data_IF_969172785799
#
_entry.id   IF_969172785799
#
_cell.length_a   1.000
_cell.length_b   1.000
_cell.length_c   1.000
_cell.angle_alpha   90.00
_cell.angle_beta   90.00
_cell.angle_gamma   90.00
#
_symmetry.space_group_name_H-M   'P 1'
#
loop_
_entity.id
_entity.type
_entity.pdbx_description
1 polymer ?
#
# COMPACT_ATOMS: atom_id res chain seq x y z
N UNK A 1 53.17 -1.12 -41.32
CA UNK A 1 52.62 -0.29 -42.79
C UNK A 1 52.43 -1.15 -43.77
N UNK A 2 51.11 -0.71 -44.29
CA UNK A 2 51.29 0.43 -45.43
C UNK A 2 50.00 1.66 -45.13
N UNK A 3 49.62 2.69 -46.19
CA UNK A 3 49.27 3.77 -45.57
C UNK A 3 47.72 3.99 -45.40
N UNK A 4 47.39 5.19 -44.51
CA UNK A 4 46.23 5.79 -44.30
C UNK A 4 45.84 6.80 -45.83
N UNK A 5 44.85 6.69 -46.65
CA UNK A 5 44.44 7.50 -47.17
C UNK A 5 43.65 8.95 -47.29
N UNK A 6 43.40 9.38 -48.06
CA UNK A 6 43.59 11.05 -47.91
C UNK A 6 42.15 11.85 -47.49
N UNK A 7 42.55 12.80 -46.28
CA UNK A 7 41.36 13.98 -46.31
C UNK A 7 40.71 14.57 -47.93
N UNK A 8 39.76 14.71 -47.62
CA UNK A 8 38.46 15.22 -49.01
C UNK A 8 37.23 16.28 -48.08
N UNK A 9 37.44 17.15 -48.12
CA UNK A 9 36.43 18.11 -47.69
C UNK A 9 36.34 18.79 -49.20
N UNK A 10 34.88 19.49 -49.55
CA UNK A 10 33.85 19.96 -48.78
C UNK A 10 32.48 19.75 -48.84
N UNK A 11 31.49 20.01 -48.56
CA UNK A 11 30.14 21.05 -49.46
C UNK A 11 29.13 21.32 -48.17
N UNK A 12 29.07 22.49 -47.50
CA UNK A 12 28.24 23.35 -47.45
C UNK A 12 26.83 23.00 -48.00
N UNK A 13 25.55 22.58 -46.99
CA UNK A 13 24.30 22.92 -47.55
C UNK A 13 23.63 23.27 -46.16
N UNK A 14 23.48 24.50 -46.09
CA UNK A 14 22.74 25.22 -45.13
C UNK A 14 21.03 24.96 -45.58
N UNK A 15 20.36 24.29 -44.15
CA UNK A 15 19.34 23.89 -44.18
C UNK A 15 18.64 24.92 -42.93
N UNK A 16 17.40 25.94 -43.17
CA UNK A 16 17.38 26.42 -41.79
C UNK A 16 16.81 25.54 -40.45
N UNK A 17 17.57 26.73 -39.13
CA UNK A 17 16.97 26.56 -37.91
C UNK A 17 15.39 26.99 -37.86
N UNK A 18 14.35 26.15 -37.95
CA UNK A 18 12.95 26.19 -37.15
C UNK A 18 13.32 26.21 -35.58
N UNK A 19 12.72 27.46 -35.45
CA UNK A 19 12.56 27.94 -34.28
C UNK A 19 11.20 27.09 -33.88
N UNK A 20 10.77 26.29 -33.63
CA UNK A 20 9.66 25.58 -33.19
C UNK A 20 9.78 26.01 -31.46
N UNK A 21 9.40 27.38 -31.04
CA UNK A 21 8.18 28.11 -29.65
C UNK A 21 7.22 26.70 -29.70
N UNK A 22 7.20 26.00 -28.14
CA UNK A 22 5.95 25.63 -27.90
C UNK A 22 4.72 26.26 -27.86
N UNK A 23 4.11 26.13 -28.55
CA UNK A 23 2.17 26.64 -28.28
C UNK A 23 2.24 26.48 -26.80
N UNK A 24 1.55 26.93 -26.50
CA UNK A 24 0.78 26.92 -24.94
C UNK A 24 -0.21 26.06 -25.47
N UNK A 25 -0.30 24.97 -24.95
CA UNK A 25 -1.39 24.26 -25.06
C UNK A 25 -2.87 24.68 -23.88
N UNK A 26 -3.77 25.08 -24.45
CA UNK A 26 -4.39 25.75 -23.34
C UNK A 26 -5.30 24.76 -22.13
N UNK A 27 -4.66 24.66 -21.09
CA UNK A 27 -4.92 24.22 -20.05
C UNK A 27 -7.15 23.44 -19.47
N UNK A 28 -7.55 24.47 -20.68
CA UNK A 28 -9.25 24.40 -20.41
C UNK A 28 -9.72 23.82 -21.27
N UNK A 29 -9.25 22.60 -22.15
CA UNK A 29 -10.57 21.76 -23.02
C UNK A 29 -10.04 20.37 -22.88
N UNK A 30 -9.81 19.69 -21.81
CA UNK A 30 -10.33 18.81 -21.55
C UNK A 30 -11.79 18.30 -21.58
N UNK A 31 -12.47 18.13 -22.65
CA UNK A 31 -13.71 17.63 -22.74
C UNK A 31 -13.72 16.34 -21.90
N UNK A 32 -14.73 16.33 -21.25
CA UNK A 32 -15.43 15.71 -20.20
C UNK A 32 -16.00 15.12 -21.23
N UNK A 33 -15.83 14.02 -21.83
CA UNK A 33 -16.10 13.29 -22.67
C UNK A 33 -16.72 12.09 -21.30
N UNK A 34 -18.39 12.40 -21.26
CA UNK A 34 -19.09 11.38 -19.79
C UNK A 34 -18.80 10.30 -19.94
N UNK A 35 -18.22 10.10 -18.45
CA UNK A 35 -17.87 8.61 -18.17
C UNK A 35 -19.27 8.21 -18.30
N UNK A 36 -19.83 7.59 -18.89
CA UNK A 36 -20.95 6.40 -19.17
C UNK A 36 -20.80 5.83 -18.17
N UNK A 37 -21.96 5.98 -16.45
CA UNK A 37 -21.79 5.94 -15.22
C UNK A 37 -21.89 4.29 -15.36
N UNK A 38 -21.22 3.70 -15.07
CA UNK A 38 -21.16 1.67 -14.71
C UNK A 38 -22.12 1.41 -13.73
N UNK A 39 -22.37 0.42 -13.89
CA UNK A 39 -23.81 0.03 -13.06
C UNK A 39 -22.73 -0.40 -11.85
N UNK A 40 -23.33 0.35 -10.94
CA UNK A 40 -22.52 -0.03 -9.73
C UNK A 40 -21.16 0.53 -9.18
N UNK A 41 -21.01 1.84 -10.05
CA UNK A 41 -19.28 2.56 -9.65
C UNK A 41 -19.37 3.33 -8.87
N UNK A 42 -20.55 3.50 -8.45
CA UNK A 42 -20.86 4.64 -7.52
C UNK A 42 -20.78 4.17 -6.27
N UNK A 43 -20.80 3.12 -6.10
CA UNK A 43 -20.61 2.22 -4.66
C UNK A 43 -18.86 1.93 -4.45
N UNK A 44 -17.85 2.12 -5.46
CA UNK A 44 -16.99 2.19 -5.38
C UNK A 44 -15.82 3.17 -5.05
N UNK A 45 -15.61 2.91 -3.48
CA UNK A 45 -14.81 3.87 -3.11
C UNK A 45 -13.28 4.02 -2.79
N UNK A 46 -12.01 4.37 -3.37
CA UNK A 46 -10.94 4.33 -2.77
C UNK A 46 -10.45 4.00 -1.51
N UNK A 47 -9.95 3.45 -1.20
CA UNK A 47 -9.59 3.99 0.08
C UNK A 47 -7.91 3.35 0.27
N UNK A 48 -6.98 3.62 1.59
CA UNK A 48 -5.65 2.96 2.42
C UNK A 48 -5.84 2.17 3.12
N UNK A 49 -4.62 1.35 3.45
CA UNK A 49 -4.93 0.34 4.58
C UNK A 49 -5.14 0.73 5.75
N UNK A 50 -4.60 1.73 6.09
CA UNK A 50 -4.63 2.40 7.26
C UNK A 50 -6.98 2.88 7.56
N UNK A 51 -7.05 3.01 6.74
CA UNK A 51 -8.73 3.54 7.10
C UNK A 51 -9.62 2.23 6.80
N UNK A 52 -9.17 0.99 6.58
CA UNK A 52 -9.73 -0.05 6.89
C UNK A 52 -10.56 -0.91 7.91
N UNK A 53 -11.31 -1.09 8.16
CA UNK A 53 -12.08 -1.18 9.54
C UNK A 53 -11.99 -2.57 10.66
N UNK A 54 -10.67 -3.47 9.76
CA UNK A 54 -9.83 -4.52 10.25
C UNK A 54 -9.75 -4.09 11.80
N UNK A 55 -8.92 -3.17 12.21
CA UNK A 55 -8.90 -3.11 13.97
C UNK A 55 -10.40 -2.86 14.73
N UNK A 56 -11.57 -1.48 14.13
CA UNK A 56 -12.20 -1.35 14.96
C UNK A 56 -13.24 -2.41 15.35
N UNK A 57 -13.44 -3.87 14.02
CA UNK A 57 -14.59 -5.02 14.25
C UNK A 57 -13.76 -5.82 14.92
N UNK A 58 -12.53 -5.32 16.34
CA UNK A 58 -12.16 -5.83 17.26
C UNK A 58 -12.59 -5.39 19.00
N UNK A 59 -13.56 -4.33 18.62
CA UNK A 59 -14.32 -3.60 19.85
C UNK A 59 -15.04 -5.58 20.58
N UNK A 60 -14.69 -5.80 21.58
CA UNK A 60 -15.33 -6.79 21.75
C UNK A 60 -17.04 -6.44 22.48
N UNK A 61 -17.93 -6.38 21.91
CA UNK A 61 -18.97 -6.21 22.51
C UNK A 61 -19.34 -6.76 24.15
N UNK A 62 -19.14 -6.08 24.89
CA UNK A 62 -18.93 -6.36 26.46
C UNK A 62 -20.60 -7.38 26.90
N UNK A 63 -21.16 -6.76 25.87
CA UNK A 63 -22.79 -6.95 26.03
C UNK A 63 -23.83 -8.34 24.62
N UNK A 64 -22.85 -8.82 24.05
CA UNK A 64 -23.78 -9.91 23.80
C UNK A 64 -24.36 -10.67 24.60
N UNK A 65 -25.40 -10.71 24.91
CA UNK A 65 -26.31 -12.10 25.59
C UNK A 65 -25.64 -13.40 25.27
N UNK A 66 -25.70 -14.01 26.28
CA UNK A 66 -24.51 -15.47 26.31
C UNK A 66 -25.59 -16.40 25.45
N UNK A 67 -25.18 -16.86 24.49
CA UNK A 67 -26.19 -17.48 23.73
C UNK A 67 -26.46 -18.61 24.12
N UNK A 68 -28.11 -19.29 23.90
CA UNK A 68 -28.66 -20.27 24.36
C UNK A 68 -27.45 -21.47 24.17
N UNK A 69 -27.21 -22.52 25.24
CA UNK A 69 -26.38 -23.12 25.15
C UNK A 69 -26.43 -23.88 23.66
N UNK A 70 -25.36 -24.19 22.31
CA UNK A 70 -25.63 -24.85 21.82
C UNK A 70 -24.87 -26.39 22.06
N UNK A 71 -25.39 -27.36 22.26
CA UNK A 71 -24.96 -28.09 22.30
C UNK A 71 -24.44 -29.12 21.14
N UNK A 72 -23.25 -29.00 20.87
CA UNK A 72 -22.39 -29.65 19.82
C UNK A 72 -21.53 -31.06 20.75
N UNK A 73 -22.19 -32.36 19.82
CA UNK A 73 -21.71 -33.19 20.07
C UNK A 73 -20.21 -34.05 19.51
N UNK A 74 -19.48 -34.08 19.54
CA UNK A 74 -17.97 -34.93 18.56
C UNK A 74 -18.28 -35.89 19.00
N UNK A 75 -18.53 -36.95 17.98
CA UNK A 75 -18.58 -38.46 18.31
C UNK A 75 -16.83 -38.82 18.27
N UNK A 76 -16.40 -39.43 19.01
CA UNK A 76 -15.18 -40.53 18.90
C UNK A 76 -14.56 -40.65 17.53
N UNK A 77 -13.55 -40.18 17.49
CA UNK A 77 -12.66 -39.79 16.07
C UNK A 77 -13.17 -39.50 14.95
N UNK A 78 -14.10 -38.34 15.48
CA UNK A 78 -14.82 -37.02 14.46
C UNK A 78 -13.67 -36.06 14.82
N UNK A 79 -13.15 -35.40 13.64
CA UNK A 79 -12.74 -34.17 13.43
C UNK A 79 -13.19 -33.18 12.84
N UNK A 80 -13.79 -31.90 13.24
CA UNK A 80 -14.55 -31.41 12.75
C UNK A 80 -13.63 -30.35 11.75
N UNK A 81 -13.83 -30.48 10.26
CA UNK A 81 -13.14 -29.99 9.53
C UNK A 81 -14.27 -28.59 9.11
N UNK A 82 -13.19 -27.10 8.60
CA UNK A 82 -14.16 -26.10 8.21
C UNK A 82 -14.51 -26.99 7.11
N UNK A 83 -15.68 -25.90 6.86
CA UNK A 83 -16.66 -26.45 5.68
C UNK A 83 -15.64 -25.38 4.83
N UNK A 84 -15.46 -26.10 3.47
CA UNK A 84 -14.74 -25.81 2.72
C UNK A 84 -15.59 -25.43 1.19
N UNK A 85 -16.94 -24.50 1.27
CA UNK A 85 -18.07 -24.27 0.18
C UNK A 85 -17.36 -23.37 -0.75
N UNK A 86 -16.80 -22.83 -0.68
CA UNK A 86 -16.37 -21.96 -1.69
C UNK A 86 -15.81 -22.55 -2.90
N UNK A 87 -16.33 -21.70 -3.69
CA UNK A 87 -15.74 -21.81 -5.22
C UNK A 87 -13.69 -22.17 -5.61
N UNK A 88 -13.51 -23.21 -6.09
CA UNK A 88 -12.22 -23.43 -6.05
C UNK A 88 -11.14 -22.37 -6.34
N UNK A 89 -11.64 -21.19 -6.96
CA UNK A 89 -10.92 -20.28 -7.15
C UNK A 89 -10.59 -19.12 -5.64
N UNK A 90 -11.13 -19.63 -4.88
CA UNK A 90 -10.69 -18.89 -3.27
C UNK A 90 -10.04 -19.84 -2.28
N UNK A 91 -8.96 -18.76 -1.42
CA UNK A 91 -8.34 -19.79 -0.66
C UNK A 91 -8.53 -18.39 0.92
N UNK A 92 -8.74 -19.94 1.49
CA UNK A 92 -8.70 -19.16 2.81
C UNK A 92 -8.01 -19.04 3.35
N UNK A 93 -7.31 -18.24 4.16
CA UNK A 93 -6.03 -17.80 5.43
C UNK A 93 -7.17 -17.19 6.82
N UNK A 94 -5.92 -17.59 7.40
CA UNK A 94 -6.21 -16.83 8.99
C UNK A 94 -5.54 -16.27 9.22
N UNK A 95 -5.30 -15.24 9.98
CA UNK A 95 -4.39 -14.34 10.83
C UNK A 95 -3.59 -14.66 11.89
N UNK A 96 -3.03 -14.49 12.16
CA UNK A 96 -2.62 -14.81 13.05
C UNK A 96 -3.41 -14.27 14.98
N UNK A 97 -4.27 -13.21 14.57
CA UNK A 97 -5.26 -13.31 15.86
C UNK A 97 -6.54 -14.07 15.43
N UNK A 98 -6.58 -14.72 14.71
CA UNK A 98 -7.60 -15.82 14.34
C UNK A 98 -8.54 -15.48 13.61
N UNK A 99 -8.66 -14.03 12.59
CA UNK A 99 -9.57 -13.60 11.65
C UNK A 99 -9.54 -14.25 10.47
N UNK A 100 -10.34 -14.43 9.40
CA UNK A 100 -10.14 -15.13 8.28
C UNK A 100 -9.85 -13.97 7.03
N UNK A 101 -9.26 -14.06 6.45
CA UNK A 101 -9.01 -13.29 4.64
C UNK A 101 -9.51 -14.46 3.54
N UNK A 102 -9.88 -13.47 2.55
CA UNK A 102 -9.90 -14.72 1.49
C UNK A 102 -9.06 -14.31 0.05
N UNK A 103 -8.89 -15.53 -0.51
CA UNK A 103 -7.54 -14.54 -1.36
C UNK A 103 -7.67 -15.28 -3.09
N UNK A 104 -8.70 -14.61 -3.92
CA UNK A 104 -8.66 -15.11 -5.37
C UNK A 104 -7.57 -15.18 -6.16
N UNK A 105 -6.86 -17.02 -6.45
CA UNK A 105 -5.74 -16.67 -6.88
C UNK A 105 -5.63 -16.12 -8.23
N UNK A 106 -6.12 -16.28 -9.43
CA UNK A 106 -6.41 -15.83 -10.50
C UNK A 106 -6.33 -14.35 -10.61
N UNK A 107 -7.36 -13.69 -10.08
CA UNK A 107 -8.21 -12.34 -9.97
C UNK A 107 -6.93 -11.63 -9.38
N UNK A 108 -6.10 -12.14 -8.13
CA UNK A 108 -5.38 -11.61 -6.74
C UNK A 108 -6.11 -10.67 -6.10
N UNK A 109 -7.69 -10.98 -5.89
CA UNK A 109 -8.18 -10.57 -5.05
C UNK A 109 -8.13 -10.82 -3.63
N UNK A 110 -8.15 -10.15 -2.42
CA UNK A 110 -8.17 -9.85 -1.85
C UNK A 110 -9.14 -9.46 -0.03
N UNK A 111 -10.08 -9.90 0.94
CA UNK A 111 -11.13 -9.85 1.20
C UNK A 111 -11.13 -9.98 2.44
N UNK A 112 -11.71 -9.38 3.38
CA UNK A 112 -11.87 -9.82 4.69
C UNK A 112 -13.18 -9.98 4.54
N UNK A 113 -14.01 -10.00 3.69
CA UNK A 113 -16.08 -10.42 3.31
C UNK A 113 -16.21 -11.30 3.79
N UNK A 114 -17.27 -12.00 4.47
CA UNK A 114 -17.63 -13.87 4.76
C UNK A 114 -18.01 -14.17 4.02
N UNK A 115 -17.42 -14.51 3.04
CA UNK A 115 -17.82 -15.62 1.86
C UNK A 115 -18.14 -16.37 2.09
N UNK A 116 -18.46 -17.19 2.92
CA UNK A 116 -19.50 -18.32 2.80
C UNK A 116 -21.06 -17.60 3.04
N UNK A 117 -21.06 -16.26 2.87
CA UNK A 117 -22.62 -15.66 3.11
C UNK A 117 -22.76 -15.72 1.40
N UNK A 118 -23.66 -15.79 0.74
CA UNK A 118 -23.59 -15.87 -0.73
C UNK A 118 -24.35 -14.23 -1.00
N UNK A 119 -24.93 -13.21 0.13
CA UNK A 119 -25.22 -12.16 -0.31
C UNK A 119 -23.80 -11.35 -0.11
N UNK A 120 -23.10 -11.40 0.56
CA UNK A 120 -21.64 -10.70 0.55
C UNK A 120 -20.60 -11.16 -0.69
N UNK A 121 -20.43 -12.33 -0.91
CA UNK A 121 -19.84 -13.14 -2.14
C UNK A 121 -20.38 -12.66 -3.33
N UNK A 122 -21.98 -12.21 -3.47
CA UNK A 122 -22.33 -11.75 -4.42
C UNK A 122 -21.94 -10.41 -4.97
N UNK A 123 -22.13 -9.70 -3.76
CA UNK A 123 -21.31 -7.87 -3.44
C UNK A 123 -20.20 -8.15 -4.14
N UNK A 124 -19.18 -8.77 -3.05
CA UNK A 124 -17.79 -8.76 -3.95
C UNK A 124 -17.48 -8.98 -5.32
N UNK A 125 -18.53 -9.92 -5.72
CA UNK A 125 -18.15 -10.69 -7.47
C UNK A 125 -18.47 -9.04 -8.33
N UNK A 126 -19.66 -8.73 -8.03
CA UNK A 126 -20.11 -7.22 -7.92
C UNK A 126 -18.70 -6.16 -8.60
N UNK A 127 -18.39 -6.11 -7.17
CA UNK A 127 -17.20 -4.90 -7.06
C UNK A 127 -16.54 -5.43 -8.16
N UNK A 128 -15.91 -6.72 -7.94
CA UNK A 128 -14.68 -7.14 -9.02
C UNK A 128 -15.02 -6.73 -10.41
N UNK A 129 -16.18 -7.53 -11.32
CA UNK A 129 -16.99 -7.25 -12.47
C UNK A 129 -16.61 -5.60 -12.79
N UNK A 130 -17.13 -4.53 -11.82
CA UNK A 130 -17.39 -3.42 -11.59
C UNK A 130 -15.54 -2.81 -12.10
N UNK A 131 -14.87 -3.21 -11.27
CA UNK A 131 -13.67 -3.08 -11.56
C UNK A 131 -12.56 -3.59 -12.51
N UNK A 132 -13.36 -4.73 -13.26
CA UNK A 132 -12.71 -5.15 -14.51
C UNK A 132 -13.03 -4.42 -15.55
N UNK A 133 -14.62 -3.40 -15.57
CA UNK A 133 -14.81 -2.64 -16.86
C UNK A 133 -14.15 -1.54 -16.93
N UNK A 134 -13.27 -0.61 -15.52
CA UNK A 134 -12.81 0.27 -15.51
C UNK A 134 -11.54 0.32 -15.97
N UNK A 135 -10.86 -1.38 -15.61
CA UNK A 135 -9.66 -1.80 -16.78
C UNK A 135 -9.70 -1.23 -18.15
N UNK A 136 -10.94 -1.89 -18.53
CA UNK A 136 -11.23 -1.17 -20.13
C UNK A 136 -11.21 -0.23 -20.79
N UNK A 137 -11.22 0.84 -19.44
CA UNK A 137 -11.44 2.51 -20.02
C UNK A 137 -10.01 2.70 -19.59
N UNK A 138 -9.16 2.63 -18.65
CA UNK A 138 -8.07 3.35 -18.09
C UNK A 138 -6.74 2.82 -18.25
N UNK A 139 -7.09 1.03 -18.51
CA UNK A 139 -6.27 0.10 -18.73
C UNK A 139 -5.67 -0.59 -17.64
N UNK A 140 -5.04 -1.55 -17.66
CA UNK A 140 -5.05 -2.70 -16.72
C UNK A 140 -3.98 -2.22 -15.84
N UNK A 141 -4.29 -2.69 -14.77
CA UNK A 141 -3.29 -2.25 -13.36
C UNK A 141 -1.88 -3.16 -13.55
N UNK A 142 -0.79 -2.68 -13.19
CA UNK A 142 0.20 -3.24 -13.16
C UNK A 142 0.56 -4.84 -12.76
N UNK A 143 1.42 -5.51 -13.51
CA UNK A 143 1.29 -7.12 -13.33
C UNK A 143 1.30 -7.23 -12.07
N UNK A 144 0.60 -8.36 -11.55
CA UNK A 144 0.84 -8.51 -10.33
C UNK A 144 0.50 -7.80 -8.81
N UNK A 145 -0.52 -6.61 -9.26
CA UNK A 145 -1.03 -6.18 -8.52
C UNK A 145 -2.31 -6.73 -8.05
N UNK A 146 -2.55 -6.37 -6.26
CA UNK A 146 -3.35 -7.06 -5.27
C UNK A 146 -4.26 -6.31 -5.42
N UNK A 147 -5.53 -6.74 -5.62
CA UNK A 147 -7.00 -5.77 -5.54
C UNK A 147 -7.26 -6.60 -3.90
N UNK A 148 -7.69 -5.05 -3.55
CA UNK A 148 -8.54 -5.18 -1.70
C UNK A 148 -9.79 -5.09 -1.66
N UNK A 149 -10.74 -5.61 -1.65
CA UNK A 149 -12.07 -5.15 -0.95
C UNK A 149 -12.41 -5.07 0.09
N UNK A 150 -13.10 -4.32 0.92
CA UNK A 150 -13.59 -4.46 1.90
C UNK A 150 -15.29 -3.81 1.74
N UNK A 151 -16.12 -4.63 2.07
CA UNK A 151 -17.52 -4.48 1.84
C UNK A 151 -17.88 -3.88 3.57
N UNK A 152 -18.87 -2.78 3.33
CA UNK A 152 -19.45 -1.81 4.41
C UNK A 152 -20.89 -1.76 4.45
N UNK A 153 -21.40 -1.99 5.47
CA UNK A 153 -23.26 -1.78 5.01
C UNK A 153 -23.32 0.15 5.20
N UNK A 154 -24.31 0.51 4.42
CA UNK A 154 -24.88 1.50 3.66
C UNK A 154 -26.36 1.55 4.25
N UNK A 155 -26.56 3.23 4.78
CA UNK A 155 -28.16 3.15 5.70
C UNK A 155 -28.57 3.42 4.13
N UNK A 156 -28.51 4.03 3.48
CA UNK A 156 -29.03 4.72 1.86
C UNK A 156 -28.84 3.89 0.82
N UNK A 157 -27.69 3.20 0.36
CA UNK A 157 -27.56 2.66 -0.45
C UNK A 157 -26.89 0.80 -0.25
N UNK A 158 -27.49 0.57 0.42
CA UNK A 158 -27.61 -0.84 1.27
C UNK A 158 -26.09 -1.27 1.48
N UNK A 159 -24.96 -0.90 1.03
CA UNK A 159 -23.70 -0.70 0.86
C UNK A 159 -22.49 0.09 0.02
N UNK A 160 -21.40 -0.08 0.52
CA UNK A 160 -20.34 0.44 -0.48
C UNK A 160 -19.08 -0.70 -0.27
N UNK A 161 -18.68 -0.45 -1.40
CA UNK A 161 -17.28 -1.22 -1.48
C UNK A 161 -16.10 -0.70 -1.40
N UNK A 162 -15.05 -0.75 -0.30
CA UNK A 162 -13.65 0.21 -0.36
C UNK A 162 -12.70 -0.68 -0.86
N UNK A 163 -12.19 0.16 -1.59
CA UNK A 163 -11.11 -0.28 -2.77
C UNK A 163 -9.29 -0.16 -2.66
N UNK A 164 -8.45 -0.51 -2.88
CA UNK A 164 -7.65 -0.31 -3.20
C UNK A 164 -6.41 -1.41 -4.17
N UNK A 165 -5.41 -1.10 -4.99
CA UNK A 165 -4.46 -1.59 -5.64
C UNK A 165 -3.29 -1.59 -4.91
N UNK A 166 -2.50 -2.90 -4.65
CA UNK A 166 -1.37 -2.71 -3.81
C UNK A 166 -0.33 -3.50 -5.02
N UNK A 167 0.66 -2.65 -5.75
CA UNK A 167 1.96 -3.31 -6.60
C UNK A 167 2.92 -3.67 -5.78
N UNK A 168 3.02 -4.83 -5.95
CA UNK A 168 4.49 -5.00 -5.48
C UNK A 168 5.96 -4.26 -6.31
N UNK A 169 5.79 -4.20 -7.54
CA UNK A 169 7.21 -4.03 -8.11
C UNK A 169 7.64 -2.86 -7.68
N UNK A 170 6.17 -1.35 -7.53
CA UNK A 170 6.68 0.20 -6.81
C UNK A 170 6.57 0.03 -5.69
N UNK A 171 6.03 -1.41 -4.96
CA UNK A 171 6.01 -1.24 -3.27
C UNK A 171 4.81 -0.30 -3.24
N UNK A 172 4.16 0.39 -3.48
CA UNK A 172 3.12 1.37 -3.80
C UNK A 172 1.24 0.99 -3.53
N UNK A 173 0.77 1.60 -3.42
CA UNK A 173 -1.01 1.34 -3.30
C UNK A 173 -1.66 2.55 -4.23
N UNK A 174 -2.46 2.29 -5.61
CA UNK A 174 -2.97 3.40 -6.20
C UNK A 174 -4.62 2.17 -6.51
N UNK A 175 -5.07 3.20 -7.33
CA UNK A 175 -7.12 3.50 -7.73
C UNK A 175 -7.32 3.61 -8.91
N UNK A 176 -8.50 3.79 -9.26
CA UNK A 176 -8.57 4.12 -10.18
C UNK A 176 -9.67 5.66 -10.29
N UNK A 177 -10.23 5.97 -8.87
CA UNK A 177 -11.31 6.97 -8.75
C UNK A 177 -10.17 8.04 -8.33
N UNK A 178 -10.67 9.28 -8.13
CA UNK A 178 -10.08 10.25 -7.73
C UNK A 178 -10.26 10.25 -6.21
N UNK A 179 -9.03 10.65 -5.32
CA UNK A 179 -9.26 10.16 -4.00
C UNK A 179 -8.78 11.66 -3.28
N UNK A 180 -9.62 12.13 -2.58
CA UNK A 180 -9.48 13.07 -1.78
C UNK A 180 -8.73 12.39 -0.72
N UNK A 181 -7.59 11.75 -0.37
CA UNK A 181 -7.08 11.03 0.89
C UNK A 181 -6.83 12.21 1.58
N UNK A 182 -7.61 11.50 3.05
CA UNK A 182 -6.94 11.85 4.30
C UNK A 182 -5.06 11.76 4.98
N UNK A 183 -4.80 12.32 3.34
CA UNK A 183 -3.27 12.85 3.46
C UNK A 183 -3.61 14.62 4.00
N UNK A 184 -3.17 14.28 5.35
CA UNK A 184 -2.77 16.18 6.11
C UNK A 184 -1.58 16.42 5.48
N UNK A 185 -1.52 16.63 4.76
CA UNK A 185 -0.27 17.39 3.84
C UNK A 185 0.58 18.07 5.32
N UNK A 186 1.99 17.34 5.74
CA UNK A 186 2.42 17.50 6.94
C UNK A 186 1.82 19.15 7.40
N UNK A 187 1.50 19.12 8.81
CA UNK A 187 1.47 20.32 9.73
C UNK A 187 1.84 21.47 9.08
N UNK A 188 3.68 21.62 8.71
CA UNK A 188 4.08 22.32 8.61
C UNK A 188 4.91 22.06 6.89
N UNK A 189 4.11 23.40 6.58
CA UNK A 189 4.08 23.54 5.03
C UNK A 189 5.39 23.75 4.39
N UNK A 190 5.75 23.55 3.15
CA UNK A 190 6.90 23.45 2.65
C UNK A 190 7.39 21.69 1.85
N UNK A 191 7.79 21.83 0.84
CA UNK A 191 8.11 20.21 0.57
C UNK A 191 7.38 20.21 -0.92
N UNK A 192 7.93 19.20 -1.76
CA UNK A 192 7.28 18.45 -3.27
C UNK A 192 6.02 17.67 -2.35
N UNK A 193 5.11 18.20 -2.61
CA UNK A 193 3.36 17.25 -2.23
C UNK A 193 3.75 16.05 -3.05
N UNK A 194 4.12 16.05 -3.85
CA UNK A 194 4.32 14.87 -5.20
C UNK A 194 4.99 13.58 -4.38
N UNK A 195 6.15 13.58 -3.82
CA UNK A 195 7.12 13.07 -3.31
C UNK A 195 6.53 12.77 -1.64
N UNK A 196 6.37 13.72 -0.74
CA UNK A 196 5.10 13.10 0.22
C UNK A 196 4.44 12.16 0.12
N UNK A 197 3.12 12.99 -0.85
CA UNK A 197 2.03 11.68 -1.32
C UNK A 197 2.99 9.78 -1.38
N UNK A 198 3.94 9.90 -2.45
CA UNK A 198 4.37 8.95 -2.74
C UNK A 198 5.09 7.66 -1.68
N UNK A 199 5.47 8.54 -0.90
CA UNK A 199 6.17 8.26 0.39
C UNK A 199 5.23 7.81 1.63
N UNK A 200 3.50 8.34 1.72
CA UNK A 200 3.11 7.86 2.53
C UNK A 200 2.21 6.84 1.81
N UNK A 201 1.78 6.53 0.58
CA UNK A 201 1.32 5.57 -0.47
C UNK A 201 2.23 4.28 -0.21
N UNK A 202 3.45 4.53 -0.05
CA UNK A 202 4.45 3.59 -0.33
C UNK A 202 4.56 3.09 1.48
N UNK A 203 4.21 3.74 2.34
CA UNK A 203 4.03 3.33 3.53
C UNK A 203 3.02 2.47 4.16
N UNK A 204 1.73 3.17 3.39
CA UNK A 204 0.59 2.63 3.19
C UNK A 204 0.81 0.88 2.45
N UNK A 205 1.45 0.36 1.33
CA UNK A 205 1.79 -0.78 0.75
C UNK A 205 2.28 -1.43 1.56
N UNK A 206 3.34 -0.62 2.85
CA UNK A 206 4.31 -2.02 3.45
C UNK A 206 3.08 -2.34 4.94
N UNK A 207 2.12 -1.48 5.00
CA UNK A 207 0.23 -2.30 5.73
C UNK A 207 -0.44 -2.86 5.23
N UNK A 208 -0.38 -3.03 3.92
CA UNK A 208 -0.77 -3.75 3.18
C UNK A 208 -0.31 -5.18 3.26
N UNK A 209 1.50 -5.48 3.39
CA UNK A 209 1.98 -6.24 3.54
C UNK A 209 2.10 -6.94 4.41
N UNK A 210 1.67 -6.27 5.55
CA UNK A 210 1.76 -6.81 7.06
C UNK A 210 -0.28 -7.28 7.34
N UNK A 211 -0.73 -6.72 6.49
CA UNK A 211 -2.06 -7.62 6.78
C UNK A 211 -2.71 -8.55 5.86
N UNK A 212 -1.86 -8.98 4.88
CA UNK A 212 -2.03 -9.75 3.84
C UNK A 212 -0.69 -10.69 3.78
N UNK A 213 -0.43 -10.79 4.67
CA UNK A 213 1.09 -11.74 5.17
C UNK A 213 1.03 -12.74 5.08
N UNK A 214 -0.03 -14.08 4.50
CA UNK A 214 -0.04 -14.93 4.00
C UNK A 214 0.59 -15.23 2.84
N UNK A 215 0.05 -14.37 1.99
CA UNK A 215 -0.19 -14.00 0.46
C UNK A 215 1.27 -13.72 0.25
N UNK A 216 1.83 -13.09 1.05
CA UNK A 216 3.50 -12.25 0.45
C UNK A 216 4.38 -12.76 0.79
N UNK A 217 5.41 -11.97 -0.39
CA UNK A 217 6.74 -13.02 -0.58
C UNK A 217 7.71 -12.03 0.06
N UNK A 218 8.64 -12.28 0.79
CA UNK A 218 9.22 -11.39 1.23
C UNK A 218 10.65 -11.64 0.34
N UNK A 219 11.78 -10.57 -0.34
CA UNK A 219 12.48 -10.61 -1.05
C UNK A 219 13.86 -10.37 -0.15
N UNK A 220 15.09 -11.22 -0.67
CA UNK A 220 16.03 -11.33 0.57
C UNK A 220 16.63 -9.38 0.22
N UNK A 221 16.48 -8.99 -0.93
CA UNK A 221 17.03 -7.43 -1.22
C UNK A 221 15.75 -6.56 0.12
N UNK A 222 14.68 -7.04 0.36
CA UNK A 222 13.70 -5.99 1.46
C UNK A 222 14.45 -6.51 3.23
N UNK A 223 14.80 -7.62 2.88
CA UNK A 223 15.69 -7.85 4.81
C UNK A 223 16.82 -7.28 4.53
N UNK A 224 17.88 -7.20 3.58
CA UNK A 224 19.17 -6.59 3.58
C UNK A 224 19.01 -5.10 3.58
N UNK A 225 17.61 -4.73 3.20
CA UNK A 225 17.44 -2.70 3.41
C UNK A 225 17.08 -2.92 5.06
N UNK A 226 16.51 -3.50 5.47
CA UNK A 226 15.89 -3.50 6.85
C UNK A 226 17.30 -3.80 7.81
N UNK A 227 17.69 -4.80 7.71
CA UNK A 227 19.33 -4.93 8.63
C UNK A 227 20.11 -3.37 8.48
N UNK A 228 19.68 -3.12 7.19
CA UNK A 228 20.93 -1.76 6.76
C UNK A 228 20.44 -0.66 7.80
N UNK A 229 18.61 -0.19 7.73
CA UNK A 229 18.71 0.60 8.17
C UNK A 229 18.26 0.94 9.67
N UNK A 230 18.28 -0.33 10.54
CA UNK A 230 18.51 -1.09 11.86
C UNK A 230 19.94 -0.84 12.38
N UNK A 231 20.90 -1.28 11.55
CA UNK A 231 22.13 -0.82 11.54
C UNK A 231 22.42 0.61 12.17
N UNK A 232 21.80 1.31 10.81
CA UNK A 232 22.16 3.29 11.25
C UNK A 232 21.62 3.75 12.00
N UNK A 233 20.46 3.13 12.18
CA UNK A 233 19.86 3.60 13.15
C UNK A 233 20.40 3.29 14.67
N UNK A 234 20.97 2.16 15.12
CA UNK A 234 21.45 1.75 16.34
C UNK A 234 22.90 2.44 16.45
N UNK A 235 23.65 2.61 15.26
CA UNK A 235 24.72 3.82 15.43
C UNK A 235 24.45 4.74 15.45
N UNK A 236 23.44 5.42 14.95
CA UNK A 236 23.14 7.21 14.70
C UNK A 236 22.92 7.49 16.89
N UNK A 237 22.00 6.72 16.89
CA UNK A 237 21.46 6.80 18.38
C UNK A 237 22.55 6.88 19.49
N UNK A 238 23.66 5.88 19.39
CA UNK A 238 24.72 5.93 20.01
C UNK A 238 26.03 6.42 20.18
N UNK A 239 26.23 7.54 19.03
CA UNK A 239 27.06 8.44 18.27
C UNK A 239 26.46 9.71 18.24
N UNK A 240 25.19 9.69 18.63
CA UNK A 240 24.60 11.20 18.80
C UNK A 240 24.93 11.49 20.12
N UNK A 241 24.99 12.76 20.56
CA UNK A 241 25.99 13.29 21.59
C UNK A 241 25.14 13.98 22.34
N UNK A 242 23.62 14.07 21.96
CA UNK A 242 22.62 14.40 22.83
C UNK A 242 21.25 14.00 21.55
N UNK A 243 19.89 13.56 22.87
CA UNK A 243 19.20 13.26 22.36
C UNK A 243 18.41 14.07 21.39
N UNK A 244 18.27 14.81 21.49
CA UNK A 244 18.64 15.94 20.39
C UNK A 244 19.14 16.15 18.86
N UNK A 245 19.98 15.15 18.50
CA UNK A 245 20.41 15.33 17.38
C UNK A 245 19.81 13.80 16.55
N UNK A 246 19.64 13.03 17.44
CA UNK A 246 19.09 11.73 16.62
C UNK A 246 17.82 12.25 16.11
N UNK A 247 17.50 11.76 14.92
CA UNK A 247 16.62 12.17 14.28
C UNK A 247 15.23 10.55 14.15
N UNK A 248 16.27 9.56 14.76
CA UNK A 248 15.36 8.37 14.92
C UNK A 248 14.34 8.18 15.86
N UNK A 249 13.31 7.89 15.61
CA UNK A 249 11.71 7.87 16.37
C UNK A 249 11.39 6.89 17.22
N UNK A 250 12.70 5.85 17.41
CA UNK A 250 12.84 4.65 18.32
C UNK A 250 13.38 5.44 19.63
N UNK A 251 12.22 5.71 20.11
CA UNK A 251 12.57 6.84 21.74
C UNK A 251 12.64 5.74 22.86
N UNK A 252 12.05 4.49 23.21
CA UNK A 252 12.41 3.31 24.01
C UNK A 252 13.43 2.94 24.49
N UNK A 253 14.18 2.77 25.66
CA UNK A 253 15.20 2.10 25.71
C UNK A 253 14.93 0.63 25.65
N UNK A 254 15.92 -0.40 24.55
CA UNK A 254 15.84 -1.51 23.97
C UNK A 254 14.94 -1.70 23.09
N UNK A 255 13.97 -0.79 22.65
CA UNK A 255 12.99 -0.63 21.24
C UNK A 255 14.57 -1.46 19.53
N UNK A 256 15.37 -0.27 19.53
CA UNK A 256 16.27 -0.96 18.43
C UNK A 256 16.86 -2.24 18.49
N UNK A 257 17.42 -2.46 20.08
CA UNK A 257 17.89 -3.74 20.22
C UNK A 257 16.62 -4.53 19.95
N UNK A 258 15.34 -4.84 20.31
CA UNK A 258 14.45 -5.59 20.32
C UNK A 258 14.26 -5.74 18.17
N UNK A 259 14.27 -4.57 17.84
CA UNK A 259 14.42 -4.66 16.20
C UNK A 259 15.29 -5.49 15.44
N UNK A 260 16.42 -5.09 15.87
CA UNK A 260 17.40 -5.53 15.11
C UNK A 260 17.92 -7.32 15.80
N UNK A 261 17.31 -7.98 16.43
CA UNK A 261 17.01 -9.29 16.26
C UNK A 261 16.00 -9.86 15.98
N UNK A 262 14.80 -8.97 15.89
CA UNK A 262 13.88 -9.65 15.36
C UNK A 262 13.94 -9.76 13.72
N UNK A 263 15.11 -8.80 13.32
CA UNK A 263 15.25 -8.78 11.82
C UNK A 263 16.46 -9.79 11.84
N UNK A 264 17.23 -9.78 12.74
CA UNK A 264 18.56 -11.07 12.24
C UNK A 264 18.05 -12.33 12.46
N UNK A 265 16.69 -12.48 13.09
CA UNK A 265 16.44 -13.76 13.44
C UNK A 265 15.36 -14.09 11.78
N UNK A 266 14.92 -12.96 11.13
CA UNK A 266 14.38 -13.16 9.78
C UNK A 266 14.99 -13.40 8.58
N UNK A 267 16.03 -13.61 8.87
CA UNK A 267 16.95 -13.49 8.15
C UNK A 267 17.64 -14.96 7.89
N UNK A 268 17.49 -15.27 9.34
CA UNK A 268 18.47 -17.17 9.79
C UNK A 268 17.09 -17.85 9.42
N UNK A 269 15.98 -17.65 9.47
CA UNK A 269 14.83 -17.68 9.46
C UNK A 269 14.41 -17.60 7.95
N UNK A 270 14.87 -16.60 6.75
CA UNK A 270 14.84 -16.40 5.38
C UNK A 270 15.79 -17.71 4.52
N UNK A 271 17.27 -17.76 5.21
CA UNK A 271 17.71 -18.80 4.38
C UNK A 271 17.60 -19.89 4.45
N UNK A 272 17.20 -20.30 5.76
CA UNK A 272 16.61 -21.40 6.49
C UNK A 272 15.35 -21.95 5.31
N UNK A 273 14.72 -20.88 4.82
CA UNK A 273 13.69 -21.16 4.05
C UNK A 273 12.19 -21.35 5.11
N UNK A 274 12.14 -20.85 6.22
CA UNK A 274 10.90 -21.22 7.48
C UNK A 274 9.78 -20.07 7.36
N UNK A 275 9.12 -19.99 7.26
CA UNK A 275 7.45 -19.81 6.98
C UNK A 275 7.70 -18.56 8.09
N UNK A 276 6.49 -17.44 8.32
CA UNK A 276 6.12 -16.38 8.76
C UNK A 276 6.89 -14.83 9.24
N UNK A 277 8.09 -14.82 8.17
CA UNK A 277 8.75 -13.18 7.86
C UNK A 277 7.82 -12.32 7.07
N UNK A 278 6.77 -12.58 6.66
CA UNK A 278 6.00 -11.31 5.79
C UNK A 278 5.34 -10.35 6.66
N UNK A 279 5.16 -10.72 7.95
CA UNK A 279 4.07 -10.01 8.96
C UNK A 279 5.32 -9.36 9.64
N UNK A 280 6.32 -9.99 9.73
CA UNK A 280 7.74 -8.77 10.60
C UNK A 280 8.26 -7.93 9.84
N UNK A 281 8.40 -8.04 8.70
CA UNK A 281 9.00 -7.48 7.45
C UNK A 281 8.04 -6.16 7.06
N UNK A 282 6.87 -6.47 6.55
CA UNK A 282 5.49 -5.43 6.35
C UNK A 282 5.92 -4.64 7.70
N UNK A 283 5.35 -5.37 9.01
CA UNK A 283 5.52 -3.98 9.78
C UNK A 283 7.02 -3.35 10.27
N UNK A 284 8.07 -3.66 10.04
CA UNK A 284 9.39 -2.91 10.13
C UNK A 284 9.39 -2.05 8.80
N UNK A 285 9.37 -2.50 7.71
CA UNK A 285 9.16 -1.04 6.64
C UNK A 285 8.31 -0.23 6.87
N UNK A 286 7.40 -0.23 7.52
CA UNK A 286 5.76 0.43 7.66
C UNK A 286 6.46 1.27 8.46
N UNK A 287 7.66 0.97 9.86
CA UNK A 287 7.87 1.77 10.71
C UNK A 287 9.41 2.78 9.88
N UNK A 288 10.20 1.94 9.16
CA UNK A 288 11.24 2.79 8.05
C UNK A 288 10.68 3.32 7.65
N UNK A 289 9.58 3.55 6.68
CA UNK A 289 8.53 4.67 6.03
C UNK A 289 7.84 5.73 6.48
N UNK A 290 7.55 5.06 7.84
CA UNK A 290 6.83 6.19 8.74
C UNK A 290 8.21 7.16 8.99
N UNK A 291 9.27 6.40 9.61
CA UNK A 291 10.70 7.53 10.01
C UNK A 291 11.26 8.40 8.78
N UNK A 292 11.36 8.02 7.89
CA UNK A 292 11.33 8.39 6.59
C UNK A 292 10.69 10.17 6.46
N UNK A 293 9.61 9.75 6.26
CA UNK A 293 7.96 10.26 6.14
C UNK A 293 7.94 11.92 7.33
N UNK A 294 8.36 11.27 8.34
CA UNK A 294 8.93 12.43 9.71
C UNK A 294 9.97 13.05 9.37
N UNK A 295 11.04 12.07 8.78
CA UNK A 295 12.04 13.85 8.49
C UNK A 295 11.80 14.13 7.63
N UNK A 296 10.68 14.55 6.55
CA UNK A 296 10.57 14.82 5.50
C UNK A 296 11.83 14.64 3.83
N UNK A 297 12.27 13.14 4.19
CA UNK A 297 13.27 12.68 3.34
C UNK A 297 14.13 13.42 3.13
N UNK A 298 14.77 14.47 3.90
CA UNK A 298 15.80 15.79 3.98
C UNK A 298 15.60 16.92 3.08
N UNK A 299 14.26 17.05 3.15
CA UNK A 299 13.45 18.28 2.37
C UNK A 299 13.87 19.40 3.32
N UNK A 300 14.62 20.75 2.74
CA UNK A 300 14.24 22.14 3.26
C UNK A 300 13.29 22.59 3.01
N UNK A 301 12.83 23.03 4.26
CA UNK A 301 11.74 24.07 4.74
C UNK A 301 11.92 24.99 3.95
N UNK A 302 11.09 25.09 2.82
CA UNK A 302 10.99 26.64 2.33
C UNK A 302 10.12 27.97 2.91
N UNK A 303 11.02 28.48 4.11
CA UNK A 303 10.51 29.66 4.82
C UNK A 303 9.92 30.44 3.83
N UNK A 304 8.55 30.40 3.58
CA UNK A 304 7.33 31.67 3.02
C UNK A 304 7.66 32.89 3.85
N UNK A 305 8.79 33.40 3.20
CA UNK A 305 8.62 35.10 3.95
C UNK A 305 7.35 35.63 3.76
N UNK A 306 6.66 35.86 4.97
CA UNK A 306 5.39 36.50 5.25
C UNK A 306 6.15 37.97 4.66
N UNK A 307 5.73 38.58 3.21
CA UNK A 307 6.41 39.85 2.89
C UNK A 307 6.05 40.87 3.88
N UNK A 308 6.40 42.00 4.17
CA UNK A 308 6.55 43.20 5.15
C UNK A 308 5.19 43.28 5.37
N UNK A 309 4.60 42.90 6.44
CA UNK A 309 3.01 43.53 7.19
C UNK A 309 3.15 45.10 6.84
N UNK A 310 2.22 45.79 5.68
CA UNK A 310 2.09 46.96 5.45
C UNK A 310 1.65 47.46 6.81
N UNK A 311 2.44 48.82 7.47
CA UNK A 311 1.66 49.65 8.39
C UNK A 311 0.53 50.42 8.01
N UNK A 312 -0.44 50.26 8.58
CA UNK A 312 -1.29 51.33 8.80
C UNK A 312 -1.96 51.54 10.14
#
# INVERSE_FOLDING_TARGET
MPPSPPRSSPQDQANPIASNTPEEVDSDSVTTASIETFPDDWRLNPTIPKELKRRDRTSFRDEWPPPPPIKYTIEPLQSPTTRNDLSPDWEVYTHFDGRFFFYHQEKRVLTEAWLHDEQEMDKIKTCIHALEQLEGVYGSPPPNSQLVLELEPDEIHDWHCWYYYADPQSRNIFWYHHNEMGFDPPKVGGGDIEMHAAQFLQREYWRHFEYFYSVQTVEKQVLDELYAFFRYADTDVKTSTDSTHSTIPYRLPGELEYWQRQINAARESFERHEGGLPWIVGRAMYCMCEYHHLNRYGERIKIVEQGPKSRQ
#
